data_IF_868162279276
#
_entry.id   IF_868162279276
#
_cell.length_a   1.000
_cell.length_b   1.000
_cell.length_c   1.000
_cell.angle_alpha   90.00
_cell.angle_beta   90.00
_cell.angle_gamma   90.00
#
_symmetry.space_group_name_H-M   'P 1'
#
loop_
_entity.id
_entity.type
_entity.pdbx_description
1 polymer ?
#
# COMPACT_ATOMS: atom_id res chain seq x y z
N UNK A 1 20.47 21.60 -4.78
CA UNK A 1 18.75 21.19 -4.08
C UNK A 1 19.07 19.79 -3.39
N UNK A 2 18.93 19.76 -2.04
CA UNK A 2 19.15 18.68 -1.05
C UNK A 2 17.38 18.01 -1.55
N UNK A 3 17.50 16.41 -1.43
CA UNK A 3 16.85 15.76 -1.55
C UNK A 3 15.33 16.02 -0.29
N UNK A 4 14.32 16.00 -0.38
CA UNK A 4 13.45 16.14 0.46
C UNK A 4 12.90 15.27 1.14
N UNK A 5 12.52 14.10 0.88
CA UNK A 5 13.12 12.59 1.75
C UNK A 5 13.88 11.63 0.80
N UNK A 6 14.70 10.43 2.13
CA UNK A 6 15.00 9.20 1.09
C UNK A 6 14.69 8.45 1.90
N UNK A 7 14.80 7.01 1.71
CA UNK A 7 14.15 6.05 2.34
C UNK A 7 14.78 4.53 1.48
N UNK A 8 15.00 4.23 2.53
CA UNK A 8 15.97 2.48 1.52
C UNK A 8 14.96 1.74 1.39
N UNK A 9 14.69 1.54 0.03
CA UNK A 9 14.04 0.10 -0.70
C UNK A 9 13.98 -1.16 -0.22
N UNK A 10 15.42 -1.86 0.33
CA UNK A 10 15.93 -2.63 0.41
C UNK A 10 17.54 -3.04 0.36
N UNK A 11 17.88 -4.20 0.50
CA UNK A 11 19.25 -4.58 0.13
C UNK A 11 19.58 -4.70 -1.91
N UNK A 12 18.30 -4.92 -2.58
CA UNK A 12 18.27 -5.31 -3.64
C UNK A 12 18.80 -4.36 -4.69
N UNK A 13 19.13 -4.25 -5.29
CA UNK A 13 19.24 -3.08 -6.81
C UNK A 13 17.79 -2.70 -7.29
N UNK A 14 17.42 -1.79 -7.77
CA UNK A 14 16.41 -1.57 -8.59
C UNK A 14 16.66 -1.48 -9.78
N UNK A 15 15.26 -1.74 -10.44
CA UNK A 15 15.60 -2.16 -11.96
C UNK A 15 14.42 -1.23 -12.83
N UNK A 16 13.40 -0.98 -12.56
CA UNK A 16 12.25 -0.10 -12.81
C UNK A 16 11.62 0.89 -11.84
N UNK A 17 11.02 1.59 -12.01
CA UNK A 17 9.98 2.66 -11.42
C UNK A 17 8.86 2.72 -12.58
N UNK A 18 7.85 3.09 -11.86
CA UNK A 18 6.57 3.75 -12.04
C UNK A 18 5.91 4.62 -11.42
N UNK A 19 5.26 5.62 -11.60
CA UNK A 19 4.00 6.72 -10.41
C UNK A 19 3.00 6.21 -11.06
N UNK A 20 1.84 6.07 -9.87
CA UNK A 20 0.30 6.18 -10.70
C UNK A 20 -0.28 7.09 -10.98
N UNK A 21 -1.22 7.39 -12.08
CA UNK A 21 -1.75 8.66 -12.50
C UNK A 21 -2.16 9.57 -11.51
N UNK A 22 -2.67 9.54 -10.37
CA UNK A 22 -3.02 10.03 -9.35
C UNK A 22 -2.00 10.55 -8.57
N UNK A 23 -0.51 10.13 -9.06
CA UNK A 23 0.65 10.84 -7.73
C UNK A 23 0.41 9.80 -6.31
N UNK A 24 -0.01 8.90 -6.17
CA UNK A 24 -0.80 8.28 -4.63
C UNK A 24 0.51 7.43 -3.88
N UNK A 25 0.96 6.73 -5.60
CA UNK A 25 1.77 5.30 -5.40
C UNK A 25 2.98 6.00 -6.14
N UNK A 26 4.15 4.89 -5.88
CA UNK A 26 5.23 4.79 -6.65
C UNK A 26 5.66 3.04 -6.30
N UNK A 27 5.70 2.63 -7.88
CA UNK A 27 6.18 1.10 -8.06
C UNK A 27 7.84 0.84 -8.38
N UNK A 28 8.19 -0.25 -7.46
CA UNK A 28 9.49 -0.19 -7.68
C UNK A 28 9.75 -1.65 -7.83
N UNK A 29 10.57 -2.13 -9.29
CA UNK A 29 11.08 -3.39 -9.40
C UNK A 29 12.28 -3.26 -9.14
N UNK A 30 12.51 -4.62 -8.81
CA UNK A 30 13.69 -5.27 -8.08
C UNK A 30 14.83 -6.03 -8.99
N UNK A 31 16.08 -5.92 -9.05
CA UNK A 31 16.94 -7.03 -9.95
C UNK A 31 16.78 -8.55 -9.20
N UNK A 32 16.07 -8.63 -8.30
CA UNK A 32 15.82 -10.45 -7.66
C UNK A 32 14.36 -10.89 -8.26
N UNK A 33 13.92 -9.85 -9.27
CA UNK A 33 12.17 -10.29 -9.60
C UNK A 33 11.13 -9.31 -8.81
N UNK A 34 11.44 -9.03 -7.17
CA UNK A 34 10.51 -8.58 -6.26
C UNK A 34 9.71 -7.50 -6.85
N UNK A 35 8.44 -6.91 -6.78
CA UNK A 35 7.69 -5.76 -6.75
C UNK A 35 7.33 -5.11 -5.38
N UNK A 36 7.55 -3.84 -5.68
CA UNK A 36 6.96 -3.33 -4.48
C UNK A 36 6.35 -1.82 -5.09
N UNK A 37 5.51 -1.36 -3.98
CA UNK A 37 4.31 -0.55 -4.10
C UNK A 37 4.58 0.38 -3.01
N UNK A 38 4.57 1.66 -2.85
CA UNK A 38 5.20 2.84 -2.13
C UNK A 38 4.36 3.77 -1.59
N UNK A 39 3.93 4.41 -1.00
CA UNK A 39 3.24 5.87 -0.96
C UNK A 39 4.47 7.17 -1.36
N UNK A 40 3.89 7.80 -2.22
CA UNK A 40 4.61 8.72 -2.89
C UNK A 40 5.00 9.66 -1.53
N UNK A 41 4.28 10.25 -0.82
CA UNK A 41 4.51 11.28 -0.13
C UNK A 41 5.51 10.95 0.94
N UNK A 42 5.96 9.76 1.40
CA UNK A 42 6.04 8.92 2.59
C UNK A 42 7.20 8.36 2.01
N UNK A 43 7.25 7.69 0.97
CA UNK A 43 8.06 6.83 0.61
C UNK A 43 7.89 5.46 1.89
N UNK A 44 6.65 4.80 2.39
CA UNK A 44 6.75 4.03 3.27
C UNK A 44 6.27 2.85 2.14
N UNK A 45 6.98 1.37 2.74
CA UNK A 45 6.02 0.56 1.79
C UNK A 45 5.10 -0.18 2.38
N UNK A 46 3.99 0.23 0.90
CA UNK A 46 2.62 0.15 1.34
C UNK A 46 2.61 -1.70 0.79
N UNK A 47 3.07 -2.34 0.24
CA UNK A 47 3.20 -3.73 -0.48
C UNK A 47 4.72 -4.00 -1.17
N UNK A 48 5.12 -5.21 -0.29
CA UNK A 48 6.26 -5.78 -1.15
C UNK A 48 5.95 -7.27 -1.46
N UNK A 49 6.14 -7.30 -2.74
CA UNK A 49 6.12 -9.17 -2.96
C UNK A 49 7.20 -9.55 -3.40
N UNK A 50 7.64 -10.44 -3.35
CA UNK A 50 8.92 -11.15 -3.36
C UNK A 50 9.08 -12.03 -4.44
N UNK A 51 9.65 -12.79 -5.60
CA UNK A 51 9.84 -13.65 -6.45
C UNK A 51 8.86 -13.57 -7.38
N UNK A 52 8.37 -11.85 -7.46
CA UNK A 52 7.35 -11.86 -8.64
C UNK A 52 7.65 -12.72 -10.04
N UNK A 53 8.26 -12.44 -10.48
CA UNK A 53 9.64 -12.67 -11.62
C UNK A 53 11.08 -13.77 -11.39
N UNK A 54 10.94 -14.55 -12.21
CA UNK A 54 12.60 -15.19 -11.61
C UNK A 54 13.59 -14.35 -11.88
N UNK A 55 13.67 -13.43 -12.82
CA UNK A 55 14.71 -12.52 -12.84
C UNK A 55 13.98 -10.77 -12.81
N UNK A 56 15.12 -10.01 -13.07
CA UNK A 56 14.59 -8.72 -12.75
C UNK A 56 13.58 -8.17 -13.69
N UNK A 57 13.54 -7.40 -12.75
CA UNK A 57 11.81 -6.25 -13.50
C UNK A 57 13.04 -5.55 -14.66
N UNK A 58 11.93 -5.76 -15.66
CA UNK A 58 12.44 -4.49 -16.98
C UNK A 58 11.30 -3.49 -16.83
N UNK A 59 9.89 -3.73 -17.04
CA UNK A 59 8.82 -2.60 -16.93
C UNK A 59 8.06 -2.87 -15.81
N UNK A 60 7.68 -1.61 -15.59
CA UNK A 60 6.54 -1.76 -14.59
C UNK A 60 5.34 -0.29 -14.96
N UNK A 61 4.28 -0.44 -14.66
CA UNK A 61 3.10 0.37 -15.11
C UNK A 61 1.76 0.11 -14.32
N UNK A 62 1.54 1.36 -13.57
CA UNK A 62 0.25 1.41 -12.89
C UNK A 62 -0.90 0.73 -14.04
N UNK A 63 -1.94 0.38 -13.58
CA UNK A 63 -3.47 0.28 -14.30
C UNK A 63 -4.11 1.89 -13.85
N UNK A 64 -4.60 2.52 -14.52
CA UNK A 64 -5.00 3.61 -14.85
C UNK A 64 -6.86 3.37 -13.53
N UNK A 65 -7.50 3.93 -12.89
CA UNK A 65 -8.86 4.13 -12.65
C UNK A 65 -9.76 4.89 -13.13
N UNK A 66 -10.48 3.34 -14.06
CA UNK A 66 -11.48 3.96 -15.19
C UNK A 66 -11.90 3.02 -14.93
N UNK A 67 -13.76 3.03 -15.41
CA UNK A 67 -14.60 2.08 -15.36
C UNK A 67 -14.72 0.70 -15.82
N UNK A 68 -13.62 0.44 -16.98
CA UNK A 68 -13.21 -0.99 -17.49
C UNK A 68 -12.09 -0.89 -16.85
N UNK A 69 -11.05 -0.74 -15.87
CA UNK A 69 -10.24 -0.89 -15.37
C UNK A 69 -11.08 -1.31 -13.64
N UNK A 70 -11.66 -0.76 -13.31
CA UNK A 70 -12.65 -1.56 -12.03
C UNK A 70 -13.09 -2.87 -11.63
N UNK A 71 -13.53 -3.27 -13.43
CA UNK A 71 -13.93 -4.49 -13.64
C UNK A 71 -12.56 -5.28 -13.24
N UNK A 72 -11.18 -5.37 -13.57
CA UNK A 72 -10.21 -6.03 -13.03
C UNK A 72 -9.44 -5.55 -11.98
N UNK A 73 -9.75 -4.18 -11.36
CA UNK A 73 -9.49 -4.08 -9.98
C UNK A 73 -10.30 -4.45 -9.21
N UNK A 74 -11.61 -4.52 -8.88
CA UNK A 74 -12.79 -4.63 -7.51
C UNK A 74 -12.06 -4.06 -6.72
N UNK A 75 -12.21 -4.28 -5.19
CA UNK A 75 -12.50 -3.62 -3.96
C UNK A 75 -10.48 -3.00 -4.06
N UNK A 76 -9.65 -3.38 -4.53
CA UNK A 76 -8.15 -2.86 -4.41
C UNK A 76 -7.96 -1.73 -4.58
N UNK A 77 -6.93 -0.80 -3.84
CA UNK A 77 -6.62 0.78 -3.90
C UNK A 77 -5.90 0.56 -4.93
N UNK A 78 -5.03 0.01 -5.75
CA UNK A 78 -3.92 0.05 -6.79
C UNK A 78 -3.59 -1.19 -7.39
N UNK A 79 -3.79 -1.02 -9.10
CA UNK A 79 -2.77 -2.08 -8.98
C UNK A 79 -1.63 -1.94 -10.10
N UNK A 80 -0.91 -2.61 -10.40
CA UNK A 80 0.62 -2.62 -11.04
C UNK A 80 1.25 -4.07 -12.26
N UNK A 81 1.26 -3.59 -13.17
CA UNK A 81 1.41 -4.57 -14.07
C UNK A 81 3.35 -4.63 -13.80
N UNK A 82 3.65 -5.54 -13.88
CA UNK A 82 5.22 -6.03 -13.78
C UNK A 82 5.67 -6.70 -15.10
N UNK A 83 6.26 -6.61 -15.92
CA UNK A 83 7.21 -7.91 -17.21
C UNK A 83 8.33 -7.35 -16.54
N UNK A 84 9.17 -9.01 -17.29
CA UNK A 84 10.03 -9.20 -16.78
C UNK A 84 11.02 -10.19 -18.06
N UNK A 85 12.60 -9.96 -18.10
CA UNK A 85 13.09 -10.39 -19.19
C UNK A 85 12.82 -12.45 -19.16
N UNK A 86 11.97 -12.98 -18.22
CA UNK A 86 11.58 -13.73 -17.68
C UNK A 86 10.18 -14.65 -18.72
N UNK A 87 9.74 -13.50 -19.46
CA UNK A 87 8.86 -13.28 -20.78
C UNK A 87 7.59 -13.74 -19.46
N UNK A 88 7.49 -13.39 -18.48
CA UNK A 88 6.19 -13.49 -18.35
C UNK A 88 5.80 -11.90 -17.67
N UNK A 89 4.69 -11.75 -17.58
CA UNK A 89 3.61 -10.35 -17.37
C UNK A 89 2.70 -10.42 -16.29
N UNK A 90 3.15 -9.80 -14.80
CA UNK A 90 1.96 -10.18 -14.24
C UNK A 90 0.90 -9.21 -13.28
N UNK A 91 -0.05 -9.40 -12.96
CA UNK A 91 -0.47 -8.03 -12.34
C UNK A 91 -0.32 -8.30 -10.60
N UNK A 92 0.35 -7.63 -9.91
CA UNK A 92 0.05 -6.97 -8.41
C UNK A 92 -0.93 -6.21 -8.15
N UNK A 93 -1.43 -6.69 -7.28
CA UNK A 93 -2.88 -5.96 -6.59
C UNK A 93 -2.44 -5.14 -5.50
N UNK A 94 -2.72 -3.60 -4.79
CA UNK A 94 -3.12 -3.59 -3.56
C UNK A 94 -4.35 -3.96 -3.16
N UNK A 95 -4.15 -4.62 -1.68
CA UNK A 95 -5.65 -4.23 -1.67
C UNK A 95 -5.98 -3.22 -0.25
N UNK A 96 -7.15 -2.95 -0.65
CA UNK A 96 -7.58 -1.69 -0.11
C UNK A 96 -7.57 -1.76 1.76
N UNK A 97 -6.82 -1.22 2.19
CA UNK A 97 -6.50 -0.93 3.86
C UNK A 97 -8.32 -0.81 4.11
N UNK A 98 -8.72 -1.97 4.31
CA UNK A 98 -10.37 -1.33 5.41
C UNK A 98 -9.84 -0.76 6.43
N UNK A 99 -9.54 0.55 6.82
CA UNK A 99 -9.57 1.94 8.03
C UNK A 99 -11.16 1.14 8.18
N UNK A 100 -10.52 0.69 9.49
CA UNK A 100 -11.61 -0.03 10.34
C UNK A 100 -12.93 0.79 10.66
N UNK A 101 -14.38 0.44 10.42
CA UNK A 101 -15.27 1.32 10.22
C UNK A 101 -15.32 2.46 11.34
N UNK A 102 -15.12 3.62 10.93
CA UNK A 102 -14.97 5.09 12.08
C UNK A 102 -15.87 4.77 13.11
N UNK A 103 -17.57 4.39 12.51
CA UNK A 103 -18.51 3.78 13.49
C UNK A 103 -18.28 2.89 14.60
N UNK A 104 -16.80 1.81 14.30
CA UNK A 104 -16.75 1.24 15.33
C UNK A 104 -15.93 1.80 16.30
N UNK A 105 -14.74 2.69 15.93
CA UNK A 105 -13.72 3.12 16.90
C UNK A 105 -15.02 4.33 17.91
N UNK A 106 -15.71 5.05 17.03
CA UNK A 106 -16.68 5.82 17.81
C UNK A 106 -17.22 5.07 18.99
N UNK A 107 -18.22 3.95 18.64
CA UNK A 107 -18.98 3.28 19.41
C UNK A 107 -17.72 2.88 20.73
N UNK A 108 -16.71 2.11 19.90
CA UNK A 108 -15.79 2.08 21.43
C UNK A 108 -15.53 3.18 22.05
N UNK A 109 -15.29 3.67 21.57
CA UNK A 109 -14.65 5.16 22.53
C UNK A 109 -15.84 5.61 23.45
N UNK A 110 -16.98 5.72 23.33
CA UNK A 110 -18.45 5.56 23.68
C UNK A 110 -18.85 4.77 25.05
N UNK A 111 -18.12 3.44 24.56
CA UNK A 111 -18.20 2.09 25.50
C UNK A 111 -17.05 2.70 26.50
N UNK A 112 -15.67 3.11 26.46
CA UNK A 112 -15.02 3.38 26.93
C UNK A 112 -15.31 4.73 27.98
N UNK A 113 -15.90 5.67 27.63
CA UNK A 113 -16.14 7.07 28.44
C UNK A 113 -17.52 6.27 29.42
N UNK A 114 -18.06 5.36 29.15
CA UNK A 114 -19.40 4.84 29.78
C UNK A 114 -18.93 4.29 31.10
N UNK A 115 -17.59 3.16 30.32
CA UNK A 115 -17.08 2.20 31.37
C UNK A 115 -16.66 3.14 32.75
N UNK A 116 -15.68 4.21 31.66
CA UNK A 116 -14.90 4.77 32.72
C UNK A 116 -15.31 5.92 33.85
N UNK A 117 -16.96 6.10 33.71
CA UNK A 117 -17.80 7.24 34.47
C UNK A 117 -18.33 6.17 35.35
N UNK A 118 -18.99 4.76 35.12
CA UNK A 118 -19.17 4.09 35.74
C UNK A 118 -18.07 3.32 36.38
N UNK A 119 -17.13 3.11 36.42
CA UNK A 119 -16.03 2.81 37.46
C UNK A 119 -15.93 3.91 38.29
N UNK A 120 -15.78 5.31 38.22
CA UNK A 120 -15.56 6.47 39.08
C UNK A 120 -16.66 6.26 39.99
N UNK A 121 -17.89 5.94 39.69
CA UNK A 121 -19.25 6.05 40.17
C UNK A 121 -18.59 4.83 41.78
N UNK A 122 -18.46 3.88 41.02
CA UNK A 122 -18.58 2.50 41.63
C UNK A 122 -17.28 2.49 43.01
N UNK A 123 -16.50 3.70 42.82
CA UNK A 123 -15.13 3.79 43.75
C UNK A 123 -15.68 5.42 44.09
N UNK A 124 -16.38 5.80 44.16
CA UNK A 124 -17.09 6.70 45.03
C UNK A 124 -16.22 8.09 45.06
N UNK A 125 -15.77 8.19 44.04
CA UNK A 125 -15.19 9.35 43.24
C UNK A 125 -15.99 10.62 41.91
N UNK A 126 -16.97 10.23 42.26
CA UNK A 126 -18.16 10.77 41.28
C UNK A 126 -19.39 11.04 42.13
#
# INVERSE_FOLDING_TARGET
MEPAIVQNTGREAISALAISDDGVYVGIGFMDGSVGIYISFSLQCAKLVRNVHSIFVTSLSFVNDNEMSRVTMGNYDAAIVSVSADCTCQLTKLESRALFSVWLVILLCFIAIGATALYLDYAGLL
#
